data_IF_023908006627
#
_entry.id   IF_023908006627
#
_cell.length_a   1.000
_cell.length_b   1.000
_cell.length_c   1.000
_cell.angle_alpha   90.00
_cell.angle_beta   90.00
_cell.angle_gamma   90.00
#
_symmetry.space_group_name_H-M   'P 1'
#
loop_
_entity.id
_entity.type
_entity.pdbx_description
1 polymer ?
#
# COMPACT_ATOMS: atom_id res chain seq x y z
N UNK A 1 5.71 -12.86 14.52
CA UNK A 1 4.54 -13.78 14.75
C UNK A 1 5.57 -14.80 14.02
N UNK A 2 5.66 -14.43 12.88
CA UNK A 2 6.03 -15.52 11.72
C UNK A 2 7.06 -16.01 11.68
N UNK A 3 8.42 -15.21 11.74
CA UNK A 3 9.79 -15.75 11.77
C UNK A 3 10.41 -16.76 12.99
N UNK A 4 9.74 -16.74 14.10
CA UNK A 4 9.96 -17.51 15.30
C UNK A 4 9.13 -18.65 15.17
N UNK A 5 8.13 -18.72 14.52
CA UNK A 5 6.90 -19.79 15.05
C UNK A 5 7.26 -20.39 13.38
N UNK A 6 7.82 -20.26 12.05
CA UNK A 6 7.98 -20.69 11.19
C UNK A 6 9.00 -21.45 10.91
N UNK A 7 10.06 -21.10 12.37
CA UNK A 7 11.13 -21.78 12.29
C UNK A 7 11.16 -23.02 13.31
N UNK A 8 10.63 -22.55 14.04
CA UNK A 8 9.89 -24.14 14.81
C UNK A 8 9.20 -25.07 13.97
N UNK A 9 8.10 -24.53 12.60
CA UNK A 9 7.50 -25.75 12.12
C UNK A 9 8.23 -25.69 10.86
N UNK A 10 9.05 -25.59 10.95
CA UNK A 10 10.08 -25.77 9.32
C UNK A 10 9.57 -25.27 7.93
N UNK A 11 8.47 -23.95 8.31
CA UNK A 11 8.03 -23.15 7.13
C UNK A 11 9.47 -22.21 6.60
N UNK A 12 9.80 -22.33 5.36
CA UNK A 12 10.67 -21.24 4.47
C UNK A 12 9.57 -19.90 4.06
N UNK A 13 9.56 -19.50 5.00
CA UNK A 13 8.69 -18.13 4.44
C UNK A 13 9.15 -16.83 3.70
N UNK A 14 8.88 -16.24 2.72
CA UNK A 14 9.15 -14.93 2.47
C UNK A 14 10.47 -14.48 3.52
N UNK A 15 9.86 -14.14 4.84
CA UNK A 15 10.52 -13.20 5.69
C UNK A 15 11.79 -14.09 5.63
N UNK A 16 12.16 -14.98 5.96
CA UNK A 16 13.25 -15.86 6.36
C UNK A 16 14.20 -15.90 4.81
N UNK A 17 13.71 -15.73 3.51
CA UNK A 17 14.17 -15.87 2.61
C UNK A 17 14.65 -14.48 2.23
N UNK A 18 14.50 -13.34 2.46
CA UNK A 18 15.15 -11.95 2.62
C UNK A 18 15.80 -11.90 3.70
N UNK A 19 15.60 -11.91 4.83
CA UNK A 19 16.18 -11.67 6.10
C UNK A 19 16.51 -10.43 6.23
N UNK A 20 17.70 -9.47 6.32
CA UNK A 20 17.52 -8.81 6.30
C UNK A 20 16.79 -7.35 4.91
N UNK A 21 16.96 -8.15 4.01
CA UNK A 21 16.68 -7.48 2.83
C UNK A 21 14.87 -7.35 2.59
N UNK A 22 14.43 -7.91 3.87
CA UNK A 22 12.98 -7.55 3.97
C UNK A 22 12.21 -6.44 3.38
N UNK A 23 12.73 -4.98 4.43
CA UNK A 23 12.23 -4.00 3.86
C UNK A 23 12.52 -3.28 2.81
N UNK A 24 14.01 -3.52 1.97
CA UNK A 24 14.33 -2.68 1.06
C UNK A 24 13.42 -3.13 -0.54
N UNK A 25 12.72 -4.91 -0.26
CA UNK A 25 12.21 -5.55 -0.99
C UNK A 25 10.36 -4.96 -1.01
N UNK A 26 10.26 -5.38 0.26
CA UNK A 26 9.02 -4.49 0.69
C UNK A 26 8.63 -2.86 0.20
N UNK A 27 9.81 -2.20 0.24
CA UNK A 27 9.64 -0.94 -0.43
C UNK A 27 9.89 -0.78 -2.12
N UNK A 28 10.59 -1.78 -2.58
CA UNK A 28 10.59 -1.67 -3.90
C UNK A 28 9.65 -1.85 -4.69
N UNK A 29 8.44 -3.06 -3.67
CA UNK A 29 7.24 -3.65 -4.25
C UNK A 29 6.26 -2.65 -3.96
N UNK A 30 6.28 -1.88 -3.16
CA UNK A 30 5.41 -0.98 -2.87
C UNK A 30 5.53 0.63 -4.10
N UNK A 31 6.54 0.58 -4.00
CA UNK A 31 7.09 1.40 -5.23
C UNK A 31 6.68 1.44 -6.66
N UNK A 32 6.78 0.05 -7.07
CA UNK A 32 6.12 -0.13 -8.04
C UNK A 32 4.51 -0.79 -8.31
N UNK A 33 4.60 -1.02 -7.12
CA UNK A 33 2.52 -0.87 -6.83
C UNK A 33 1.92 0.44 -7.28
N UNK A 34 2.74 1.41 -6.93
CA UNK A 34 2.09 2.92 -6.67
C UNK A 34 2.30 2.89 -8.01
N UNK A 35 3.66 2.79 -8.70
CA UNK A 35 3.28 3.46 -10.25
C UNK A 35 2.69 2.67 -11.21
N UNK A 36 2.89 1.58 -11.11
CA UNK A 36 1.62 0.82 -12.07
C UNK A 36 0.06 0.99 -11.53
N UNK A 37 -0.01 1.72 -10.35
CA UNK A 37 -1.49 2.11 -10.07
C UNK A 37 -1.84 3.24 -10.86
N UNK A 38 -0.37 4.55 -10.63
CA UNK A 38 -0.69 5.68 -11.40
C UNK A 38 -0.28 5.87 -12.65
N UNK A 39 0.50 4.69 -13.30
CA UNK A 39 0.28 4.22 -14.68
C UNK A 39 -1.01 4.11 -15.82
N UNK A 40 -1.53 3.78 -14.83
CA UNK A 40 -3.31 2.98 -15.06
C UNK A 40 -4.04 3.90 -15.25
N UNK A 41 -4.22 4.90 -14.04
CA UNK A 41 -4.78 5.85 -13.37
C UNK A 41 -4.63 6.97 -14.79
N UNK A 42 -3.48 7.28 -15.35
CA UNK A 42 -3.02 7.70 -16.42
C UNK A 42 -3.71 7.35 -18.09
N UNK A 43 -3.68 6.47 -17.68
CA UNK A 43 -4.25 6.02 -19.45
C UNK A 43 -5.62 5.42 -19.00
N UNK A 44 -6.24 5.81 -18.03
CA UNK A 44 -7.71 5.93 -17.98
C UNK A 44 -8.25 7.42 -18.03
N UNK A 45 -7.48 8.23 -17.98
CA UNK A 45 -7.56 9.67 -17.94
C UNK A 45 -8.22 9.78 -16.69
N UNK A 46 -8.01 9.63 -15.34
CA UNK A 46 -8.12 9.45 -14.15
C UNK A 46 -7.72 11.16 -13.54
N UNK A 47 -8.36 12.57 -12.97
CA UNK A 47 -7.81 13.42 -12.74
C UNK A 47 -7.23 13.41 -11.42
N UNK A 48 -6.98 14.48 -10.94
CA UNK A 48 -6.04 15.34 -9.56
C UNK A 48 -6.37 14.65 -8.42
N UNK A 49 -7.55 14.38 -8.01
CA UNK A 49 -8.00 13.76 -6.79
C UNK A 49 -7.49 12.22 -7.01
N UNK A 50 -7.92 11.94 -7.72
CA UNK A 50 -6.98 10.30 -7.78
C UNK A 50 -5.55 10.11 -7.56
N UNK A 51 -4.94 10.83 -7.92
CA UNK A 51 -3.24 10.85 -7.60
C UNK A 51 -2.97 11.07 -6.39
N UNK A 52 -3.60 12.41 -6.27
CA UNK A 52 -3.72 12.93 -4.60
C UNK A 52 -4.03 12.07 -3.87
N UNK A 53 -5.10 11.23 -4.30
CA UNK A 53 -5.43 10.01 -3.18
C UNK A 53 -4.38 8.94 -2.95
N UNK A 54 -3.58 7.94 -4.38
CA UNK A 54 -2.53 7.93 -4.93
C UNK A 54 -0.94 8.25 -3.61
N UNK A 55 -0.74 9.22 -3.96
CA UNK A 55 0.65 10.21 -3.21
C UNK A 55 0.11 9.86 -1.71
N UNK A 56 -1.04 10.07 -0.82
CA UNK A 56 -1.23 10.08 0.47
C UNK A 56 -1.38 8.81 1.00
N UNK A 57 -2.08 7.72 0.17
CA UNK A 57 -1.79 6.31 0.57
C UNK A 57 -0.40 6.01 0.71
N UNK A 58 0.30 6.23 -0.90
CA UNK A 58 1.79 5.86 -0.85
C UNK A 58 2.83 6.48 0.80
N UNK A 59 2.74 7.88 0.46
CA UNK A 59 3.35 8.04 1.38
C UNK A 59 3.44 7.84 3.06
N UNK A 60 1.93 7.25 3.59
CA UNK A 60 1.65 6.60 4.64
C UNK A 60 2.05 5.46 4.81
N UNK A 61 1.86 4.63 3.61
CA UNK A 61 2.35 3.17 3.53
C UNK A 61 3.64 3.36 3.64
N UNK A 62 4.87 4.10 3.14
CA UNK A 62 6.36 4.20 3.29
C UNK A 62 6.45 4.32 4.25
N UNK A 63 6.16 5.59 5.25
CA UNK A 63 6.46 6.06 6.29
C UNK A 63 6.35 5.58 7.10
N UNK A 64 5.29 4.61 7.41
CA UNK A 64 4.86 3.29 7.78
C UNK A 64 6.19 2.05 8.06
N UNK A 65 6.37 1.79 6.66
CA UNK A 65 7.48 0.67 6.36
C UNK A 65 9.03 1.12 6.72
N UNK A 66 9.27 2.02 6.38
CA UNK A 66 10.53 2.15 7.12
C UNK A 66 10.24 2.94 8.84
N UNK A 67 10.09 2.81 9.58
CA UNK A 67 9.58 2.65 10.83
C UNK A 67 9.22 1.31 11.51
N UNK A 68 9.01 1.02 10.32
CA UNK A 68 8.33 -0.46 11.12
C UNK A 68 10.28 -1.77 11.63
N UNK A 69 10.50 -1.73 13.07
CA UNK A 69 10.75 -2.91 12.98
C UNK A 69 10.81 -4.39 12.65
N UNK A 70 11.43 -4.99 11.67
CA UNK A 70 11.26 -5.99 11.60
C UNK A 70 11.60 -7.43 12.29
N UNK A 71 12.24 -7.22 13.15
CA UNK A 71 12.51 -8.08 13.98
C UNK A 71 11.43 -8.29 15.32
N UNK A 72 10.91 -6.93 15.78
CA UNK A 72 9.78 -6.74 16.56
C UNK A 72 8.26 -7.47 15.81
N UNK A 73 7.98 -8.76 16.06
CA UNK A 73 6.66 -9.20 15.96
C UNK A 73 5.55 -8.41 16.16
N UNK A 74 5.15 -7.52 17.25
CA UNK A 74 4.08 -6.44 17.30
C UNK A 74 4.24 -5.39 16.66
N UNK A 75 5.30 -4.56 16.19
CA UNK A 75 5.85 -3.92 14.98
C UNK A 75 5.04 -4.03 13.83
N UNK A 76 5.38 -5.44 13.32
CA UNK A 76 5.09 -6.28 12.55
C UNK A 76 3.26 -6.04 12.18
N UNK A 77 2.81 -6.79 13.24
CA UNK A 77 1.95 -7.06 13.37
C UNK A 77 0.59 -5.23 13.37
N UNK A 78 1.59 -4.45 14.54
CA UNK A 78 0.53 -3.16 14.02
C UNK A 78 0.70 -2.27 12.64
N UNK A 79 1.81 -2.66 11.75
CA UNK A 79 1.81 -2.37 10.68
C UNK A 79 0.58 -3.10 9.88
N UNK A 80 0.42 -4.45 9.71
CA UNK A 80 -0.75 -5.16 9.41
C UNK A 80 -2.44 -4.65 9.37
N UNK A 81 -2.39 -4.51 10.67
CA UNK A 81 -3.73 -3.53 11.11
C UNK A 81 -3.87 -2.60 10.65
N UNK A 82 -3.00 -1.61 10.14
CA UNK A 82 -2.78 -0.46 10.38
C UNK A 82 -3.06 -0.56 8.33
N UNK A 83 -2.89 -1.53 7.45
CA UNK A 83 -2.80 -1.15 6.14
C UNK A 83 -4.39 -1.33 5.76
N UNK A 84 -4.90 -1.25 6.32
CA UNK A 84 -6.85 -1.29 5.76
C UNK A 84 -6.92 -0.17 5.36
N UNK A 85 -6.43 1.26 6.25
CA UNK A 85 -6.68 2.36 6.24
C UNK A 85 -5.82 3.17 4.64
N UNK A 86 -4.95 2.29 4.46
CA UNK A 86 -4.31 2.83 3.28
C UNK A 86 -5.18 2.51 2.28
N UNK A 87 -5.76 1.08 2.42
CA UNK A 87 -6.63 0.94 1.19
C UNK A 87 -7.48 1.72 0.98
N UNK A 88 -8.25 1.91 2.33
CA UNK A 88 -9.76 3.07 2.36
C UNK A 88 -9.63 4.41 1.71
N UNK A 89 -8.38 5.06 2.05
CA UNK A 89 -7.64 6.12 1.20
C UNK A 89 -7.59 6.17 -0.11
N UNK A 90 -7.08 5.14 -0.48
CA UNK A 90 -6.84 4.67 -1.95
C UNK A 90 -8.67 5.03 -3.11
N UNK A 91 -9.30 3.56 -1.81
CA UNK A 91 -10.35 3.93 -2.35
C UNK A 91 -11.57 5.27 -2.52
N UNK A 92 -11.18 6.15 -1.26
CA UNK A 92 -11.64 7.11 -1.33
C UNK A 92 -11.25 8.34 -2.13
N UNK A 93 -10.05 8.36 -3.21
CA UNK A 93 -9.70 8.93 -3.71
C UNK A 93 -10.17 8.54 -5.28
N UNK A 94 -10.27 7.33 -5.46
CA UNK A 94 -10.86 6.65 -7.04
C UNK A 94 -12.34 7.16 -6.76
N UNK A 95 -12.90 6.68 -5.37
CA UNK A 95 -14.80 7.34 -5.82
C UNK A 95 -14.57 8.94 -5.36
N UNK A 96 -13.62 9.62 -5.20
CA UNK A 96 -13.76 11.35 -5.32
C UNK A 96 -13.88 11.43 -6.57
N UNK A 97 -12.43 10.95 -7.41
CA UNK A 97 -12.47 11.54 -8.48
C UNK A 97 -13.43 10.77 -9.96
N UNK A 98 -14.27 9.31 -9.38
CA UNK A 98 -15.31 9.13 -10.29
C UNK A 98 -16.88 10.44 -10.03
N UNK A 99 -17.13 10.57 -8.69
CA UNK A 99 -17.79 11.80 -8.30
C UNK A 99 -17.62 12.79 -9.06
N UNK A 100 -16.59 13.26 -9.47
CA UNK A 100 -16.18 14.72 -9.38
C UNK A 100 -16.40 14.38 -11.21
N UNK A 101 -15.84 13.48 -11.94
CA UNK A 101 -15.72 13.38 -13.66
C UNK A 101 -17.26 12.83 -13.81
N UNK A 102 -18.01 12.63 -13.35
CA UNK A 102 -19.69 12.34 -13.44
C UNK A 102 -20.45 13.66 -13.12
N UNK A 103 -20.05 14.34 -12.23
CA UNK A 103 -20.07 15.72 -11.96
C UNK A 103 -20.42 16.79 -13.14
N UNK A 104 -18.55 16.91 -13.28
CA UNK A 104 -18.49 17.45 -14.41
C UNK A 104 -18.82 17.39 -16.23
N UNK A 105 -19.82 15.61 -16.48
CA UNK A 105 -19.95 15.25 -17.25
C UNK A 105 -21.54 15.84 -17.58
N UNK A 106 -22.34 16.19 -16.24
CA UNK A 106 -23.83 16.46 -16.06
C UNK A 106 -24.27 15.46 -16.17
N UNK A 107 -23.85 14.11 -15.61
CA UNK A 107 -24.60 12.83 -15.59
C UNK A 107 -25.04 13.16 -13.90
N UNK A 108 -26.83 12.38 -14.25
CA UNK A 108 -27.00 12.56 -12.46
C UNK A 108 -26.59 11.28 -11.33
N UNK A 109 -26.10 11.50 -10.21
CA UNK A 109 -25.19 10.86 -9.57
C UNK A 109 -26.30 9.51 -9.06
#
# INVERSE_FOLDING_TARGET
MDKSDDVKIGIRSSALLCGQYTIPVCFSTAVAFFGLLSYGGYLNGHSYPFFAGVLLAAGLLLSKLLRTDIDRPADCRDFFLQTPLIGQILVGGFVADAIIGRISSGIAL
#
